data_IF_175716786377
#
_entry.id   IF_175716786377
#
_cell.length_a   1.000
_cell.length_b   1.000
_cell.length_c   1.000
_cell.angle_alpha   90.00
_cell.angle_beta   90.00
_cell.angle_gamma   90.00
#
_symmetry.space_group_name_H-M   'P 1'
#
loop_
_entity.id
_entity.type
_entity.pdbx_description
1 polymer ?
#
# COMPACT_ATOMS: atom_id res chain seq x y z
N UNK A 1 4.69 2.10 6.31
CA UNK A 1 3.72 2.49 5.14
C UNK A 1 3.29 3.89 4.82
N UNK A 2 3.37 3.99 3.42
CA UNK A 2 3.03 5.23 2.85
C UNK A 2 1.61 5.52 2.73
N UNK A 3 1.34 7.00 3.17
CA UNK A 3 -0.26 7.15 2.96
C UNK A 3 -0.42 7.26 1.30
N UNK A 4 -1.66 6.29 1.49
CA UNK A 4 -3.00 6.57 -0.21
C UNK A 4 -2.95 8.07 -0.18
N UNK A 5 -3.07 8.51 -1.50
CA UNK A 5 -3.57 9.44 -1.61
C UNK A 5 -4.77 9.30 -2.63
N UNK A 6 -6.12 9.74 -2.10
CA UNK A 6 -7.50 9.68 -3.32
C UNK A 6 -7.37 10.85 -4.11
N UNK A 7 -7.34 10.71 -5.48
CA UNK A 7 -7.59 11.51 -6.18
C UNK A 7 -8.81 12.04 -6.68
N UNK A 8 -9.95 13.22 -6.25
CA UNK A 8 -11.23 13.88 -6.36
C UNK A 8 -11.74 13.90 -7.41
N UNK A 9 -10.54 14.38 -8.33
CA UNK A 9 -10.83 14.39 -9.95
C UNK A 9 -11.02 12.86 -10.70
N UNK A 10 -10.70 11.70 -10.17
CA UNK A 10 -10.41 10.54 -10.88
C UNK A 10 -11.55 10.20 -11.56
N UNK A 11 -11.23 9.46 -12.93
CA UNK A 11 -12.05 9.30 -13.71
C UNK A 11 -12.72 8.25 -13.48
N UNK A 12 -12.49 7.70 -12.27
CA UNK A 12 -13.48 6.58 -11.27
C UNK A 12 -14.43 7.40 -10.68
N UNK A 13 -14.62 8.42 -10.22
CA UNK A 13 -15.63 9.86 -9.53
C UNK A 13 -16.33 10.62 -10.34
N UNK A 14 -15.35 10.66 -11.74
CA UNK A 14 -16.02 11.54 -12.76
C UNK A 14 -16.88 10.89 -14.02
N UNK A 15 -16.63 9.62 -13.91
CA UNK A 15 -17.43 9.05 -14.88
C UNK A 15 -18.74 8.55 -14.03
N UNK A 16 -18.33 8.28 -12.81
CA UNK A 16 -19.57 7.68 -11.77
C UNK A 16 -19.41 6.21 -12.16
N UNK A 17 -18.07 5.62 -11.95
CA UNK A 17 -18.09 4.01 -11.99
C UNK A 17 -18.16 3.78 -10.89
N UNK A 18 -19.03 1.89 -10.95
CA UNK A 18 -19.92 1.41 -9.44
C UNK A 18 -18.82 0.35 -9.96
N UNK A 19 -18.84 -0.49 -8.72
CA UNK A 19 -18.53 -2.08 -7.80
C UNK A 19 -19.86 -2.80 -7.88
N UNK A 20 -19.83 -3.98 -8.47
CA UNK A 20 -18.91 -4.67 -9.81
C UNK A 20 -19.00 -4.35 -11.20
N UNK A 21 -20.23 -3.83 -11.29
CA UNK A 21 -20.30 -3.83 -13.31
C UNK A 21 -18.82 -3.34 -13.71
N UNK A 22 -18.19 -2.12 -13.51
CA UNK A 22 -17.32 -1.48 -14.11
C UNK A 22 -15.57 -1.96 -13.26
N UNK A 23 -15.36 -3.19 -12.39
CA UNK A 23 -14.80 -3.68 -11.50
C UNK A 23 -12.94 -3.70 -12.15
N UNK A 24 -13.31 -4.45 -13.85
CA UNK A 24 -12.38 -4.08 -14.50
C UNK A 24 -11.36 -3.28 -14.70
N UNK A 25 -12.38 -2.21 -15.56
CA UNK A 25 -12.04 -0.55 -15.44
C UNK A 25 -11.74 0.32 -14.03
N UNK A 26 -12.40 0.18 -12.75
CA UNK A 26 -11.69 0.65 -11.61
C UNK A 26 -10.33 0.01 -10.87
N UNK A 27 -10.44 -1.29 -11.88
CA UNK A 27 -9.06 -1.69 -11.38
C UNK A 27 -7.97 -1.20 -11.87
N UNK A 28 -8.08 -0.91 -13.51
CA UNK A 28 -6.59 -0.52 -14.19
C UNK A 28 -7.03 1.01 -13.74
N UNK A 29 -7.54 1.97 -13.50
CA UNK A 29 -7.46 3.53 -13.26
C UNK A 29 -6.64 3.49 -11.35
N UNK A 30 -7.43 2.29 -10.62
CA UNK A 30 -6.67 2.63 -9.73
C UNK A 30 -5.11 1.93 -9.49
N UNK A 31 -4.74 1.19 -10.71
CA UNK A 31 -3.25 0.23 -10.80
C UNK A 31 -2.61 1.71 -11.32
N UNK A 32 -2.91 2.58 -11.88
CA UNK A 32 -2.81 3.69 -12.62
C UNK A 32 -2.35 4.89 -11.65
N UNK A 33 -3.25 5.28 -10.85
CA UNK A 33 -3.44 6.19 -9.85
C UNK A 33 -2.16 6.31 -8.60
N UNK A 34 -1.84 4.38 -8.38
CA UNK A 34 -1.34 4.36 -7.72
C UNK A 34 0.00 3.65 -8.43
N UNK A 35 0.07 4.26 -9.01
CA UNK A 35 1.47 4.33 -9.92
C UNK A 35 1.99 2.93 -10.20
N UNK A 36 1.13 1.86 -10.01
CA UNK A 36 1.40 0.43 -9.83
C UNK A 36 1.96 0.35 -8.86
N UNK A 37 1.92 0.09 -7.92
CA UNK A 37 2.11 -0.21 -6.41
C UNK A 37 1.58 -0.64 -5.35
N UNK A 38 1.55 -1.51 -4.97
CA UNK A 38 0.32 -2.53 -4.02
C UNK A 38 -0.06 -1.36 -2.67
N UNK A 39 -1.38 -0.73 -2.39
CA UNK A 39 -1.61 -0.30 -2.17
C UNK A 39 -1.31 -0.28 -0.12
N UNK A 40 -1.64 -1.59 0.15
CA UNK A 40 -1.10 -2.27 1.25
C UNK A 40 0.70 -2.55 1.82
N UNK A 41 1.19 -3.06 0.79
CA UNK A 41 2.35 -3.68 0.85
C UNK A 41 3.44 -2.72 0.12
N UNK A 42 3.51 -1.82 -0.62
CA UNK A 42 4.13 -1.25 -1.28
C UNK A 42 4.91 -1.77 -2.63
N UNK A 43 4.30 -3.01 -2.82
CA UNK A 43 4.98 -3.71 -3.25
C UNK A 43 4.65 -3.39 -4.71
N UNK A 44 5.72 -4.11 -6.08
CA UNK A 44 5.45 -3.39 -7.50
C UNK A 44 4.75 -4.16 -7.46
N UNK A 45 3.67 -3.42 -8.39
CA UNK A 45 2.64 -4.38 -9.80
C UNK A 45 3.07 -4.35 -10.77
N UNK A 46 3.45 -5.75 -11.10
CA UNK A 46 3.69 -6.27 -12.94
C UNK A 46 3.19 -7.11 -13.27
N UNK A 47 3.35 -7.33 -14.65
CA UNK A 47 2.40 -7.98 -15.52
C UNK A 47 1.84 -9.48 -15.28
N UNK A 48 2.66 -9.83 -14.42
CA UNK A 48 2.10 -11.36 -13.60
C UNK A 48 1.53 -11.09 -12.09
N UNK A 49 1.50 -10.27 -11.53
CA UNK A 49 0.97 -10.25 -10.63
C UNK A 49 -0.74 -10.13 -10.88
N UNK A 50 -1.26 -10.66 -10.15
CA UNK A 50 -2.69 -10.86 -9.43
C UNK A 50 -3.39 -9.98 -8.70
N UNK A 51 -4.21 -8.80 -9.13
CA UNK A 51 -4.30 -7.74 -8.71
C UNK A 51 -5.93 -7.28 -8.28
N UNK A 52 -6.35 -7.43 -7.42
CA UNK A 52 -7.58 -7.35 -6.86
C UNK A 52 -8.26 -5.46 -6.98
N UNK A 53 -9.60 -5.69 -7.11
CA UNK A 53 -10.05 -4.05 -6.46
C UNK A 53 -10.12 -4.36 -5.17
N UNK A 54 -9.48 -3.83 -3.71
CA UNK A 54 -9.97 -4.39 -2.51
C UNK A 54 -11.09 -3.11 -1.97
N UNK A 55 -11.68 -3.74 -1.19
CA UNK A 55 -12.65 -3.46 -0.24
C UNK A 55 -12.23 -2.71 1.18
N UNK A 56 -11.47 -1.44 1.61
CA UNK A 56 -10.95 -1.41 2.85
C UNK A 56 -11.32 -2.20 3.85
N UNK A 57 -12.81 -0.95 4.10
CA UNK A 57 -14.19 -1.29 4.84
C UNK A 57 -14.96 -2.79 4.22
N UNK A 58 -14.71 -3.54 3.89
CA UNK A 58 -15.71 -4.77 3.60
C UNK A 58 -16.95 -4.78 3.69
N UNK A 59 -17.18 -3.46 5.07
CA UNK A 59 -19.09 -4.03 5.22
C UNK A 59 -19.29 -3.18 4.25
N UNK A 60 -18.51 -2.47 3.73
CA UNK A 60 -19.63 -1.36 2.73
C UNK A 60 -19.57 -2.08 1.72
N UNK A 61 -18.88 -2.74 0.74
CA UNK A 61 -19.20 -3.76 -0.53
C UNK A 61 -20.02 -3.92 -0.66
N UNK A 62 -21.19 -3.40 -2.16
CA UNK A 62 -22.00 -3.51 -2.62
C UNK A 62 -23.09 -2.68 -2.19
N UNK A 63 -22.92 -1.94 -1.33
CA UNK A 63 -23.82 -1.09 -0.31
C UNK A 63 -23.66 0.26 -1.12
N UNK A 64 -25.19 1.59 -0.55
CA UNK A 64 -25.01 2.47 -1.07
C UNK A 64 -24.08 3.25 -0.93
N UNK A 65 -23.05 2.94 0.20
CA UNK A 65 -22.10 3.78 0.54
C UNK A 65 -20.55 3.12 -0.10
N UNK A 66 -20.62 2.42 -0.76
CA UNK A 66 -19.02 1.56 -1.68
C UNK A 66 -19.07 2.65 -2.24
N UNK A 67 -18.17 3.08 -2.60
CA UNK A 67 -17.15 4.09 -3.04
C UNK A 67 -15.91 3.96 -3.81
N UNK A 68 -15.39 4.79 -4.48
CA UNK A 68 -14.26 5.17 -4.82
C UNK A 68 -13.23 4.84 -3.34
N UNK A 69 -13.36 5.86 -2.64
CA UNK A 69 -12.54 5.88 -1.21
C UNK A 69 -12.64 4.78 -0.58
N UNK A 70 -13.40 3.59 -0.54
CA UNK A 70 -13.19 2.65 -0.21
C UNK A 70 -12.20 1.75 -0.97
N UNK A 71 -11.80 2.15 -1.97
CA UNK A 71 -11.25 0.66 -3.64
C UNK A 71 -10.07 1.45 -3.16
N UNK A 72 -9.15 0.41 -3.26
CA UNK A 72 -7.79 0.26 -3.94
C UNK A 72 -7.47 -0.92 -4.79
N UNK A 73 -6.28 -1.14 -5.41
CA UNK A 73 -5.71 -1.94 -6.05
C UNK A 73 -4.38 -2.68 -4.53
N UNK A 74 -4.48 -3.92 -4.45
CA UNK A 74 -3.84 -4.56 -3.71
C UNK A 74 -3.37 -6.12 -5.12
N UNK A 75 -1.93 -6.54 -4.51
CA UNK A 75 -1.71 -7.54 -5.07
C UNK A 75 -2.43 -8.38 -4.16
N UNK A 76 -2.59 -9.68 -4.97
CA UNK A 76 -3.97 -10.87 -4.54
C UNK A 76 -3.56 -11.40 -3.52
N UNK A 77 -2.28 -11.47 -2.79
CA UNK A 77 -1.67 -12.28 -1.84
C UNK A 77 -2.08 -11.22 -0.48
N UNK A 78 -1.77 -10.02 -0.75
CA UNK A 78 -2.02 -8.88 0.61
C UNK A 78 -3.64 -8.87 0.80
N UNK A 79 -4.23 -8.66 -0.08
CA UNK A 79 -5.79 -9.37 -0.32
C UNK A 79 -6.18 -10.12 0.89
N UNK A 80 -6.00 -11.85 0.51
CA UNK A 80 -5.80 -13.00 0.96
C UNK A 80 -5.67 -12.89 2.74
N UNK A 81 -4.00 -12.10 2.68
CA UNK A 81 -3.65 -12.28 4.09
C UNK A 81 -4.72 -11.48 4.97
N UNK A 82 -5.19 -10.12 4.29
CA UNK A 82 -5.83 -9.35 5.16
C UNK A 82 -7.02 -10.25 5.58
N UNK A 83 -7.45 -10.85 4.63
CA UNK A 83 -8.92 -12.42 4.74
C UNK A 83 -10.68 -11.57 5.30
N UNK A 84 -10.71 -12.26 4.42
CA UNK A 84 -12.42 -11.86 4.34
C UNK A 84 -13.17 -13.00 5.79
N UNK A 85 -12.79 -13.45 5.91
CA UNK A 85 -13.13 -14.71 6.78
C UNK A 85 -13.13 -14.58 8.68
N UNK A 86 -12.30 -13.47 8.43
CA UNK A 86 -12.51 -12.42 10.06
C UNK A 86 -12.71 -11.06 10.03
N UNK A 87 -13.34 -10.67 8.44
CA UNK A 87 -13.48 -9.10 8.33
C UNK A 87 -14.32 -8.62 9.42
N UNK A 88 -15.81 -9.47 9.52
CA UNK A 88 -16.66 -9.02 10.45
C UNK A 88 -16.37 -8.80 11.43
N UNK A 89 -15.56 -10.31 12.38
CA UNK A 89 -15.14 -10.27 13.81
C UNK A 89 -13.96 -8.85 13.55
N UNK A 90 -13.05 -8.91 12.99
CA UNK A 90 -12.45 -7.27 12.97
C UNK A 90 -12.23 -6.30 12.70
N UNK A 91 -13.40 -5.87 11.79
CA UNK A 91 -13.76 -4.94 11.67
C UNK A 91 -15.00 -4.45 13.57
N UNK A 92 -15.46 -5.69 13.28
CA UNK A 92 -16.27 -4.50 14.73
C UNK A 92 -14.99 -4.95 15.76
N UNK A 93 -14.11 -5.43 16.18
CA UNK A 93 -13.15 -5.43 16.99
C UNK A 93 -12.50 -4.32 16.85
N UNK A 94 -12.22 -3.87 15.63
CA UNK A 94 -10.95 -3.08 15.10
C UNK A 94 -12.02 -1.53 14.72
N UNK A 95 -12.65 -0.81 15.51
CA UNK A 95 -12.84 0.16 15.38
C UNK A 95 -12.44 1.18 15.55
N UNK A 96 -10.93 1.00 15.81
CA UNK A 96 -9.88 2.22 15.74
C UNK A 96 -8.86 1.77 14.98
N UNK A 97 -9.11 1.28 13.92
CA UNK A 97 -8.44 1.10 12.72
C UNK A 97 -8.15 2.60 12.05
N UNK A 98 -7.03 3.20 12.00
CA UNK A 98 -6.56 4.30 10.83
C UNK A 98 -6.74 3.83 9.26
N UNK A 99 -7.81 4.52 9.24
CA UNK A 99 -7.57 4.66 7.99
C UNK A 99 -6.44 5.04 7.08
N UNK A 100 -5.77 4.15 6.05
CA UNK A 100 -4.66 4.20 5.09
C UNK A 100 -4.37 5.55 3.92
N UNK A 101 -5.60 6.13 4.02
CA UNK A 101 -5.93 7.62 3.55
C UNK A 101 -5.58 8.50 4.59
N UNK A 102 -5.51 8.31 5.86
CA UNK A 102 -5.03 9.40 7.28
C UNK A 102 -4.13 10.37 7.05
N UNK A 103 -4.09 11.52 6.81
CA UNK A 103 -2.64 12.61 7.00
C UNK A 103 -2.14 12.20 7.66
N UNK A 104 -1.81 11.97 8.90
CA UNK A 104 -1.17 11.21 10.28
C UNK A 104 -0.54 10.34 10.09
N UNK A 105 -1.07 9.21 8.93
CA UNK A 105 -0.96 8.03 8.93
C UNK A 105 1.13 7.56 9.04
N UNK A 106 1.56 8.17 8.15
CA UNK A 106 3.01 8.22 7.89
C UNK A 106 3.98 8.58 9.20
N UNK A 107 3.25 9.25 10.73
CA UNK A 107 3.46 9.69 11.72
C UNK A 107 3.38 8.41 12.84
N UNK A 108 2.19 8.13 12.53
CA UNK A 108 1.58 6.84 13.35
C UNK A 108 2.25 5.30 13.30
N UNK A 109 2.59 5.36 11.83
CA UNK A 109 3.45 3.81 11.54
C UNK A 109 4.69 4.35 11.30
N UNK A 110 5.55 3.75 12.39
CA UNK A 110 6.83 3.25 12.00
C UNK A 110 7.45 2.06 11.73
N UNK A 111 9.03 2.33 11.05
CA UNK A 111 9.33 1.34 10.63
C UNK A 111 10.49 1.01 11.55
N UNK A 112 11.07 -0.10 12.04
CA UNK A 112 12.36 -0.65 12.70
C UNK A 112 13.44 -1.22 11.41
N UNK A 113 14.19 -0.46 11.34
CA UNK A 113 15.63 -0.81 10.54
C UNK A 113 16.40 -1.79 11.41
N UNK A 114 16.00 -2.58 12.16
CA UNK A 114 16.86 -3.46 12.85
C UNK A 114 16.31 -4.88 12.63
N UNK A 115 14.74 -5.19 12.62
CA UNK A 115 14.13 -6.13 12.53
C UNK A 115 13.67 -5.95 11.27
N UNK A 116 13.37 -4.75 10.70
CA UNK A 116 12.49 -4.38 9.27
C UNK A 116 10.81 -4.48 9.32
N UNK A 117 10.50 -4.66 10.73
CA UNK A 117 9.02 -4.75 11.39
C UNK A 117 8.47 -3.09 10.90
N UNK A 118 6.96 -2.94 10.82
CA UNK A 118 6.31 -1.92 11.06
C UNK A 118 5.65 -2.00 12.26
N UNK A 119 5.43 -1.11 12.77
CA UNK A 119 4.62 -1.26 14.50
C UNK A 119 4.01 0.55 14.56
N UNK A 120 2.83 0.32 15.15
CA UNK A 120 2.39 1.78 15.33
C UNK A 120 2.42 2.36 16.45
N UNK A 121 2.14 3.63 16.57
CA UNK A 121 2.78 4.45 17.82
C UNK A 121 1.48 4.32 18.92
N UNK A 122 0.36 4.01 18.20
CA UNK A 122 -0.97 3.66 19.19
C UNK A 122 -1.92 2.22 18.15
N UNK A 123 -2.63 2.10 19.59
CA UNK A 123 -3.84 1.16 19.32
C UNK A 123 -4.42 0.92 17.86
N UNK A 124 -4.27 2.14 17.25
CA UNK A 124 -5.26 2.54 15.99
C UNK A 124 -4.68 2.22 14.33
N UNK A 125 -3.08 2.18 14.68
CA UNK A 125 -2.05 2.21 13.98
C UNK A 125 -1.63 1.01 14.20
N UNK A 126 -0.97 0.02 15.05
CA UNK A 126 -0.99 -1.06 15.61
C UNK A 126 -2.04 -2.14 15.09
N UNK A 127 -2.97 -2.06 15.04
CA UNK A 127 -4.47 -2.70 14.40
C UNK A 127 -4.54 -3.06 13.04
N UNK A 128 -3.65 -1.52 12.49
CA UNK A 128 -3.56 -1.16 11.13
C UNK A 128 -2.66 -2.19 10.63
N UNK A 129 -1.37 -1.95 11.21
CA UNK A 129 0.07 -2.96 10.85
C UNK A 129 -0.61 -4.51 11.18
N UNK A 130 -1.44 -5.24 12.00
CA UNK A 130 -1.75 -6.36 11.79
C UNK A 130 -2.60 -6.72 11.26
N UNK A 131 -3.70 -5.49 10.74
CA UNK A 131 -5.09 -5.95 9.99
C UNK A 131 -4.70 -6.03 8.76
N UNK A 132 -3.86 -5.10 7.65
CA UNK A 132 -2.85 -5.22 6.95
C UNK A 132 -1.93 -6.79 6.42
N UNK A 133 -1.48 -7.23 7.66
CA UNK A 133 -0.42 -8.25 7.72
C UNK A 133 0.92 -7.74 7.28
N UNK A 134 1.28 -6.21 7.72
CA UNK A 134 2.44 -5.81 7.38
C UNK A 134 3.83 -6.52 7.65
N UNK A 135 3.72 -7.00 8.72
CA UNK A 135 4.63 -7.91 8.89
C UNK A 135 5.00 -9.54 8.55
N UNK A 136 3.90 -9.90 7.73
CA UNK A 136 4.37 -10.85 6.73
C UNK A 136 5.75 -11.14 7.05
N UNK A 137 6.51 -12.49 6.88
CA UNK A 137 7.53 -12.80 7.04
C UNK A 137 8.15 -12.72 5.69
N UNK A 138 7.59 -13.35 4.51
CA UNK A 138 8.34 -13.26 3.43
C UNK A 138 8.81 -11.77 2.91
N UNK A 139 7.22 -11.27 2.95
CA UNK A 139 7.63 -9.48 2.77
C UNK A 139 8.32 -8.68 3.28
N UNK A 140 8.73 -8.95 4.52
CA UNK A 140 9.70 -8.15 5.71
C UNK A 140 11.48 -8.78 4.96
N UNK A 141 11.34 -10.11 4.42
CA UNK A 141 12.59 -10.06 3.74
C UNK A 141 12.51 -9.54 2.47
N UNK A 142 11.38 -9.59 2.04
CA UNK A 142 11.47 -8.59 0.69
C UNK A 142 12.02 -7.68 0.40
N UNK A 143 11.85 -6.67 1.88
CA UNK A 143 12.05 -5.20 2.19
C UNK A 143 13.57 -5.12 2.64
N UNK A 144 13.83 -6.63 3.35
CA UNK A 144 15.37 -5.81 3.90
C UNK A 144 16.37 -6.39 2.55
N UNK A 145 15.61 -7.09 1.47
CA UNK A 145 16.91 -7.22 0.02
C UNK A 145 16.75 -6.24 -0.60
N UNK A 146 15.57 -5.41 -0.29
CA UNK A 146 15.55 -4.31 -1.55
C UNK A 146 16.32 -3.35 -0.76
N UNK A 147 16.95 -2.95 0.75
CA UNK A 147 17.16 -1.97 1.59
C UNK A 147 19.01 -2.48 1.10
N UNK A 148 18.84 -3.90 0.85
CA UNK A 148 20.91 -4.09 0.49
C UNK A 148 20.78 -3.97 -1.13
N UNK A 149 19.79 -4.13 -1.84
CA UNK A 149 20.15 -3.42 -3.32
C UNK A 149 20.11 -1.69 -3.08
N UNK A 150 19.16 -1.37 -2.67
CA UNK A 150 19.52 0.00 -2.53
C UNK A 150 20.77 0.85 -2.07
N UNK A 151 21.06 -0.16 -0.93
CA UNK A 151 22.35 -0.07 -0.31
C UNK A 151 23.91 -0.01 -1.34
N UNK A 152 23.44 -0.79 -2.31
CA UNK A 152 24.55 -1.27 -3.12
C UNK A 152 24.84 0.02 -4.50
N UNK A 153 23.50 0.17 -4.91
CA UNK A 153 23.54 1.26 -5.70
C UNK A 153 23.63 2.52 -5.24
N UNK A 154 23.67 2.73 -3.87
CA UNK A 154 24.15 4.38 -3.20
C UNK A 154 25.66 4.68 -3.30
N UNK A 155 26.32 2.83 -2.80
CA UNK A 155 27.41 2.60 -2.60
C UNK A 155 28.58 3.02 -3.58
N UNK A 156 27.93 2.52 -5.32
CA UNK A 156 28.52 2.14 -6.09
C UNK A 156 28.34 3.96 -6.71
N UNK A 157 27.19 4.24 -7.00
CA UNK A 157 27.15 5.33 -7.58
C UNK A 157 26.53 7.31 -7.26
N UNK A 158 26.60 6.84 -5.71
CA UNK A 158 26.15 8.15 -5.17
C UNK A 158 24.65 7.95 -4.57
N UNK A 159 24.19 9.26 -3.96
CA UNK A 159 22.39 8.90 -3.48
C UNK A 159 22.00 9.46 -4.94
N UNK A 160 22.36 11.05 -5.16
CA UNK A 160 21.98 11.48 -6.30
C UNK A 160 21.46 11.20 -7.45
N UNK A 161 22.40 10.08 -8.01
CA UNK A 161 22.47 9.04 -8.86
C UNK A 161 21.34 8.01 -8.95
N UNK A 162 21.09 7.27 -7.75
CA UNK A 162 20.19 6.52 -7.21
C UNK A 162 18.75 7.07 -7.19
N UNK A 163 18.80 8.17 -6.66
CA UNK A 163 17.66 8.76 -6.56
C UNK A 163 16.87 9.11 -8.12
N UNK A 164 17.60 9.94 -9.39
CA UNK A 164 17.46 10.28 -10.33
C UNK A 164 16.92 8.99 -11.49
N UNK A 165 18.17 7.46 -11.20
CA UNK A 165 17.75 6.16 -11.49
C UNK A 165 15.90 5.53 -11.68
N UNK A 166 16.23 5.77 -10.05
CA UNK A 166 14.35 5.14 -9.55
C UNK A 166 13.47 6.27 -10.15
N UNK A 167 13.74 7.51 -9.94
CA UNK A 167 12.87 8.28 -11.01
C UNK A 167 12.58 8.33 -12.70
N UNK A 168 13.51 7.76 -12.93
CA UNK A 168 13.61 6.95 -14.63
C UNK A 168 12.98 6.18 -14.66
N UNK A 169 13.29 5.51 -14.18
CA UNK A 169 12.92 3.26 -13.75
C UNK A 169 12.17 3.19 -12.85
N UNK A 170 10.20 3.66 -12.95
CA UNK A 170 9.61 3.51 -11.72
C UNK A 170 9.45 2.11 -11.80
N UNK A 171 9.73 1.15 -12.43
CA UNK A 171 9.63 -0.25 -12.75
C UNK A 171 10.57 -0.76 -11.10
N UNK A 172 11.70 -0.58 -11.12
CA UNK A 172 12.30 -0.07 -10.05
C UNK A 172 11.96 -0.15 -9.00
N UNK A 173 10.73 0.73 -8.68
CA UNK A 173 10.74 1.36 -7.13
C UNK A 173 9.49 0.31 -6.29
N UNK A 174 9.76 0.13 -5.66
CA UNK A 174 8.94 -0.65 -4.42
C UNK A 174 9.12 -0.05 -2.93
N UNK A 175 8.43 -0.28 -2.33
CA UNK A 175 8.71 0.12 -0.67
C UNK A 175 9.06 1.22 -0.72
N UNK A 176 7.98 2.20 -0.91
CA UNK A 176 8.72 4.04 -0.82
C UNK A 176 8.65 4.69 -0.37
N UNK A 177 7.95 4.17 1.39
CA UNK A 177 8.03 4.21 2.61
C UNK A 177 9.62 4.34 2.74
N UNK A 178 10.17 3.00 2.69
CA UNK A 178 11.67 2.85 3.30
C UNK A 178 12.72 3.88 2.52
N UNK A 179 12.53 3.91 1.47
CA UNK A 179 13.21 4.89 0.62
C UNK A 179 12.97 6.22 1.32
N UNK A 180 12.43 6.94 1.73
CA UNK A 180 12.19 7.93 2.41
C UNK A 180 12.86 7.51 4.02
N UNK A 181 12.49 6.79 4.32
CA UNK A 181 12.99 6.61 5.72
C UNK A 181 14.64 6.23 6.01
N UNK A 182 14.80 5.56 5.48
CA UNK A 182 16.21 4.78 5.60
C UNK A 182 17.62 5.45 4.46
N UNK A 183 16.84 6.07 3.73
CA UNK A 183 17.70 7.05 2.14
C UNK A 183 17.53 8.21 2.13
N UNK A 184 15.97 8.82 2.73
CA UNK A 184 15.69 10.30 2.47
C UNK A 184 15.43 10.32 0.56
N UNK A 185 15.03 9.17 0.10
CA UNK A 185 14.97 9.43 -1.01
C UNK A 185 13.50 9.81 -1.57
N UNK A 186 12.99 10.47 -2.53
CA UNK A 186 11.68 11.03 -1.81
C UNK A 186 11.25 10.82 -4.09
N UNK A 187 10.44 9.90 -3.93
CA UNK A 187 9.69 9.21 -5.56
C UNK A 187 8.88 10.27 -5.86
#
# INVERSE_FOLDING_TARGET
MKRIIKNPDSVIVTEGLSYPKDKVRIRELLEKEQQYICAYWEDRITASSSIDVEHFNPLLKETSQDSYDNWFAVCHRANLMKGTKNADSRWEQHQLLIDPTHTDLEQRICYDKESGDYFGIDTAAQNLVDYLNLNDHELREDRIDYEVVINDYIRENGIEWTTNFLKRNRSQVRFRRILEIIFDIQL
#
